data_IF_074800665052
#
_entry.id   IF_074800665052
#
_cell.length_a   1.000
_cell.length_b   1.000
_cell.length_c   1.000
_cell.angle_alpha   90.00
_cell.angle_beta   90.00
_cell.angle_gamma   90.00
#
_symmetry.space_group_name_H-M   'P 1'
#
loop_
_entity.id
_entity.type
_entity.pdbx_description
1 polymer ?
#
# COMPACT_ATOMS: atom_id res chain seq x y z
N UNK A 1 6.90 6.54 15.18
CA UNK A 1 7.82 7.13 14.55
C UNK A 1 7.14 8.28 14.28
N UNK A 2 6.80 8.54 12.67
CA UNK A 2 5.39 9.59 12.10
C UNK A 2 5.01 9.88 12.80
N UNK A 3 3.56 8.97 13.17
CA UNK A 3 2.54 9.39 14.80
C UNK A 3 2.69 10.03 15.45
N UNK A 4 4.14 9.52 16.12
CA UNK A 4 4.77 9.96 17.36
C UNK A 4 5.34 11.59 16.93
N UNK A 5 5.85 12.13 15.69
CA UNK A 5 6.32 13.44 15.87
C UNK A 5 5.03 14.39 15.71
N UNK A 6 3.99 13.62 14.89
CA UNK A 6 2.58 14.32 14.50
C UNK A 6 2.53 14.64 16.50
N UNK A 7 2.13 13.96 17.09
CA UNK A 7 1.82 13.77 18.53
C UNK A 7 2.33 15.02 19.18
N UNK A 8 3.48 14.71 19.10
CA UNK A 8 4.71 15.81 19.68
C UNK A 8 4.42 17.10 19.19
N UNK A 9 4.19 17.73 17.95
CA UNK A 9 3.43 19.33 17.82
C UNK A 9 2.69 19.16 18.31
N UNK A 10 1.45 18.67 18.25
CA UNK A 10 0.43 18.85 18.39
C UNK A 10 0.50 19.17 20.26
N UNK A 11 0.70 18.12 20.79
CA UNK A 11 0.97 17.94 22.49
C UNK A 11 2.16 19.65 22.71
N UNK A 12 2.79 19.96 21.30
CA UNK A 12 3.72 21.05 21.98
C UNK A 12 2.85 22.39 22.08
N UNK A 13 1.57 22.69 21.03
CA UNK A 13 0.76 23.61 20.79
C UNK A 13 -0.43 23.48 20.49
N UNK A 14 -1.34 24.01 21.14
CA UNK A 14 -2.81 24.14 20.55
C UNK A 14 -3.17 24.69 18.76
N UNK A 15 -2.42 25.51 18.74
CA UNK A 15 -2.76 25.72 17.39
C UNK A 15 -1.84 25.46 16.33
N UNK A 16 -2.00 24.10 15.24
CA UNK A 16 -0.46 23.36 14.45
C UNK A 16 -0.65 24.35 13.14
N UNK A 17 0.75 24.99 13.32
CA UNK A 17 0.86 26.16 12.52
C UNK A 17 1.18 25.20 10.78
N UNK A 18 1.95 24.40 11.06
CA UNK A 18 2.26 23.28 9.63
C UNK A 18 2.67 21.88 10.27
N UNK A 19 2.65 20.80 9.47
CA UNK A 19 3.16 19.52 9.19
C UNK A 19 3.91 19.01 8.43
N UNK A 20 3.97 20.11 6.71
CA UNK A 20 4.48 19.86 5.92
C UNK A 20 6.13 19.09 6.09
N UNK A 21 6.26 19.40 7.15
CA UNK A 21 7.90 19.06 7.20
C UNK A 21 8.33 18.08 7.93
N UNK A 22 6.96 17.82 8.78
CA UNK A 22 7.25 16.05 9.45
C UNK A 22 6.54 14.73 8.19
N UNK A 23 6.02 15.29 7.19
CA UNK A 23 5.45 14.63 6.29
C UNK A 23 6.78 14.26 5.07
N UNK A 24 7.13 15.09 4.69
CA UNK A 24 8.29 15.17 3.93
C UNK A 24 9.48 14.24 3.95
N UNK A 25 9.98 14.42 5.61
CA UNK A 25 10.94 13.77 5.83
C UNK A 25 10.49 12.48 6.32
N UNK A 26 9.04 11.93 6.75
CA UNK A 26 8.57 10.32 7.01
C UNK A 26 8.36 10.06 5.56
N UNK A 27 7.87 11.03 4.56
CA UNK A 27 7.51 10.20 3.06
C UNK A 27 9.00 9.85 2.31
N UNK A 28 10.29 10.57 2.87
CA UNK A 28 11.54 10.49 1.96
C UNK A 28 12.41 9.17 2.58
N UNK A 29 12.28 9.19 3.86
CA UNK A 29 13.16 8.22 4.55
C UNK A 29 12.14 6.73 5.39
N UNK A 30 11.44 6.85 5.41
CA UNK A 30 10.39 5.78 6.40
C UNK A 30 9.61 4.85 6.07
N UNK A 31 8.88 5.31 4.50
CA UNK A 31 7.65 5.32 3.97
C UNK A 31 7.88 3.72 3.12
N UNK A 32 9.40 3.54 3.03
CA UNK A 32 9.49 2.43 1.98
C UNK A 32 9.14 1.27 2.17
N UNK A 33 8.72 0.84 3.41
CA UNK A 33 7.54 -0.62 3.62
C UNK A 33 6.43 -0.66 2.97
N UNK A 34 5.96 0.88 2.78
CA UNK A 34 4.47 0.80 2.43
C UNK A 34 4.04 0.19 0.64
N UNK A 35 5.49 0.71 0.15
CA UNK A 35 5.92 0.55 -1.60
C UNK A 35 6.38 -0.90 -1.58
N UNK A 36 6.77 -1.71 -0.29
CA UNK A 36 7.04 -3.07 -0.16
C UNK A 36 5.27 -4.16 -0.28
N UNK A 37 4.56 -3.33 0.70
CA UNK A 37 3.60 -3.67 1.35
C UNK A 37 2.98 -3.86 -0.39
N UNK A 38 2.37 -2.53 -0.48
CA UNK A 38 1.37 -2.14 -1.81
C UNK A 38 2.03 -3.16 -3.43
N UNK A 39 3.20 -3.59 -3.15
CA UNK A 39 3.83 -4.20 -4.80
C UNK A 39 3.01 -5.53 -4.09
N UNK A 40 3.21 -6.27 -2.86
CA UNK A 40 2.90 -7.48 -3.12
C UNK A 40 1.29 -7.57 -2.52
N UNK A 41 -0.06 -6.42 -2.99
CA UNK A 41 -1.09 -6.49 -2.29
C UNK A 41 -1.63 -7.38 -2.91
N UNK A 42 -1.69 -7.64 -4.57
CA UNK A 42 -2.20 -8.49 -5.17
C UNK A 42 -1.68 -9.82 -4.90
N UNK A 43 -0.35 -10.66 -4.29
CA UNK A 43 -0.04 -11.88 -4.34
C UNK A 43 -1.37 -12.04 -2.43
N UNK A 44 -1.25 -11.05 -1.84
CA UNK A 44 -1.36 -11.38 -0.50
C UNK A 44 -3.31 -11.86 -0.70
N UNK A 45 -3.82 -11.13 -1.56
CA UNK A 45 -5.57 -11.32 -1.74
C UNK A 45 -5.59 -12.56 -2.52
N UNK A 46 -4.88 -12.94 -3.69
CA UNK A 46 -4.58 -14.27 -4.28
C UNK A 46 -4.80 -15.26 -3.19
N UNK A 47 -3.26 -15.20 -2.46
CA UNK A 47 -2.76 -15.83 -1.35
C UNK A 47 -4.31 -16.41 -0.29
N UNK A 48 -5.06 -15.35 -0.30
CA UNK A 48 -5.78 -15.56 1.27
C UNK A 48 -7.34 -16.14 0.07
N UNK A 49 -7.53 -15.80 -1.20
CA UNK A 49 -8.49 -16.23 -1.25
C UNK A 49 -7.93 -17.61 -1.54
N UNK A 50 -7.47 -18.36 -2.68
CA UNK A 50 -6.72 -19.86 -2.07
C UNK A 50 -6.72 -20.56 -1.17
N UNK A 51 -6.51 -19.94 0.37
CA UNK A 51 -6.39 -20.35 1.24
C UNK A 51 -7.86 -20.88 1.99
N UNK A 52 -8.60 -19.74 1.81
CA UNK A 52 -10.32 -19.59 1.76
C UNK A 52 -10.93 -20.94 0.92
N UNK A 53 -10.33 -21.23 -0.01
CA UNK A 53 -10.85 -22.31 -0.82
C UNK A 53 -10.64 -23.71 -0.61
N UNK A 54 -9.07 -23.52 -0.19
CA UNK A 54 -8.68 -25.22 -0.26
C UNK A 54 -8.76 -25.65 1.61
N UNK A 55 -7.92 -24.65 2.16
CA UNK A 55 -7.72 -24.72 3.46
C UNK A 55 -9.21 -24.78 4.41
N UNK A 56 -9.94 -25.57 5.10
CA UNK A 56 -11.16 -25.16 5.64
C UNK A 56 -10.77 -24.91 7.25
N UNK A 57 -9.51 -25.77 7.88
CA UNK A 57 -9.04 -24.75 8.90
C UNK A 57 -8.81 -23.96 9.14
N UNK A 58 -8.12 -23.10 8.02
CA UNK A 58 -7.92 -21.95 7.83
C UNK A 58 -8.77 -20.72 7.98
N UNK A 59 -9.99 -21.35 7.19
CA UNK A 59 -11.21 -20.57 6.89
C UNK A 59 -11.84 -20.66 8.34
N UNK A 60 -12.01 -21.46 9.27
CA UNK A 60 -12.85 -21.89 10.49
C UNK A 60 -12.08 -21.06 11.79
N UNK A 61 -10.26 -20.94 11.63
CA UNK A 61 -9.72 -19.66 12.49
C UNK A 61 -10.11 -18.65 12.32
N UNK A 62 -10.03 -17.56 10.66
CA UNK A 62 -10.07 -16.78 10.29
C UNK A 62 -11.51 -16.66 10.80
N UNK A 63 -12.66 -17.05 10.44
CA UNK A 63 -13.87 -17.06 11.23
C UNK A 63 -14.48 -16.72 12.26
N UNK A 64 -13.41 -17.05 13.17
CA UNK A 64 -13.26 -16.85 14.86
C UNK A 64 -12.47 -15.62 15.35
N UNK A 65 -11.63 -15.21 14.27
CA UNK A 65 -10.72 -14.02 14.25
C UNK A 65 -11.31 -12.89 14.01
N UNK A 66 -12.07 -12.85 12.76
CA UNK A 66 -12.84 -11.85 12.71
C UNK A 66 -14.36 -11.76 13.02
N UNK A 67 -14.94 -12.62 14.20
CA UNK A 67 -15.84 -12.17 15.09
C UNK A 67 -15.74 -11.93 16.30
N UNK A 68 -14.16 -11.27 16.67
CA UNK A 68 -13.56 -10.46 17.61
C UNK A 68 -13.72 -8.90 17.31
N UNK A 69 -14.57 -8.85 18.90
CA UNK A 69 -15.12 -7.16 18.84
C UNK A 69 -13.89 -6.22 18.34
N UNK A 70 -12.66 -6.14 18.31
CA UNK A 70 -11.68 -5.39 17.88
C UNK A 70 -11.69 -5.69 16.21
N UNK A 71 -12.10 -6.56 15.63
CA UNK A 71 -12.74 -6.64 14.16
C UNK A 71 -13.60 -5.93 13.71
N UNK A 72 -14.60 -5.97 14.44
CA UNK A 72 -15.91 -5.13 14.09
C UNK A 72 -16.36 -6.06 12.76
N UNK A 73 -16.89 -7.18 13.12
CA UNK A 73 -16.84 -7.76 11.67
C UNK A 73 -16.56 -7.77 10.62
N UNK A 74 -14.92 -6.70 10.55
CA UNK A 74 -14.62 -7.16 9.03
C UNK A 74 -13.87 -8.34 8.67
N UNK A 75 -14.06 -8.36 7.28
CA UNK A 75 -13.32 -9.46 6.93
C UNK A 75 -11.70 -8.76 6.96
N UNK A 76 -10.94 -9.66 6.96
CA UNK A 76 -9.14 -10.28 6.70
C UNK A 76 -8.97 -8.87 5.49
N UNK A 77 -9.86 -8.81 4.24
CA UNK A 77 -9.54 -8.26 3.07
C UNK A 77 -9.72 -6.72 3.72
N UNK A 78 -10.42 -6.15 4.38
CA UNK A 78 -10.48 -5.26 4.87
C UNK A 78 -9.63 -4.43 5.61
N UNK A 79 -8.72 -5.32 6.11
CA UNK A 79 -7.36 -4.97 7.09
C UNK A 79 -6.09 -5.02 6.22
N UNK A 80 -6.29 -5.64 5.21
CA UNK A 80 -4.97 -5.88 4.05
C UNK A 80 -5.06 -4.65 3.08
N UNK A 81 -6.16 -4.10 2.54
CA UNK A 81 -6.39 -3.00 2.19
C UNK A 81 -6.10 -1.21 2.90
N UNK A 82 -5.95 -1.65 4.29
CA UNK A 82 -5.48 0.25 4.96
C UNK A 82 -4.26 0.39 4.49
N UNK A 83 -3.30 -0.11 4.19
CA UNK A 83 -1.79 0.59 3.76
C UNK A 83 -1.72 1.51 2.66
N UNK A 84 -2.51 0.63 1.61
CA UNK A 84 -3.03 1.55 0.74
C UNK A 84 -3.64 2.96 0.61
N UNK A 85 -4.87 2.49 1.21
CA UNK A 85 -5.83 3.36 1.62
C UNK A 85 -5.26 4.92 2.57
N UNK A 86 -4.36 4.24 3.55
CA UNK A 86 -3.33 5.47 4.02
C UNK A 86 -2.86 6.18 3.21
N UNK A 87 -2.14 5.51 1.95
CA UNK A 87 -0.82 6.40 1.27
C UNK A 87 -1.16 6.66 0.39
N UNK A 88 -3.03 6.76 -0.23
CA UNK A 88 -3.86 7.37 -1.69
C UNK A 88 -4.48 8.85 -0.54
N UNK A 89 -4.26 8.60 0.82
CA UNK A 89 -5.42 9.80 1.40
C UNK A 89 -4.01 10.98 1.97
N UNK A 90 -2.85 10.66 1.73
CA UNK A 90 -1.88 11.34 2.01
C UNK A 90 -1.70 12.80 1.28
N UNK A 91 -1.88 12.35 0.13
CA UNK A 91 -1.98 13.25 -1.18
C UNK A 91 -2.90 14.27 -1.07
N UNK A 92 -4.04 13.80 -0.88
CA UNK A 92 -5.22 14.77 -0.83
C UNK A 92 -5.45 15.58 0.66
N UNK A 93 -5.22 15.14 1.99
CA UNK A 93 -4.67 15.69 2.87
C UNK A 93 -3.85 16.98 2.54
N UNK A 94 -2.46 16.83 2.05
CA UNK A 94 -1.85 17.66 2.03
C UNK A 94 -1.62 18.40 0.78
N UNK A 95 -2.68 18.25 -0.13
CA UNK A 95 -3.47 19.10 -1.06
C UNK A 95 -4.43 19.97 -0.50
N UNK A 96 -4.92 19.86 0.30
CA UNK A 96 -5.76 21.15 1.35
C UNK A 96 -5.16 21.79 1.84
N UNK A 97 -4.15 21.12 3.42
CA UNK A 97 -3.32 22.05 3.34
C UNK A 97 -2.19 23.32 2.68
N UNK A 98 -1.73 22.55 1.35
CA UNK A 98 -1.39 23.40 0.54
C UNK A 98 -2.64 24.60 0.04
N UNK A 99 -3.87 24.16 -0.52
CA UNK A 99 -4.56 25.10 -1.07
C UNK A 99 -4.69 26.25 0.05
N UNK A 100 -5.07 26.07 1.73
CA UNK A 100 -4.79 26.79 2.85
C UNK A 100 -3.37 27.54 2.80
N UNK A 101 -2.53 27.12 2.93
CA UNK A 101 -1.53 27.67 3.27
C UNK A 101 -0.77 29.06 2.20
N UNK A 102 -1.10 29.97 2.73
CA UNK A 102 -0.63 31.47 1.42
C UNK A 102 0.19 31.41 0.87
N UNK A 103 0.68 31.70 -0.53
CA UNK A 103 1.61 31.61 -1.99
C UNK A 103 2.50 32.18 -1.12
N UNK A 104 2.37 33.06 -1.01
CA UNK A 104 3.68 34.12 -0.58
C UNK A 104 4.81 33.50 0.78
N UNK A 105 4.27 32.65 1.51
CA UNK A 105 5.11 32.16 2.74
C UNK A 105 5.64 30.72 2.39
N UNK A 106 7.37 30.79 2.83
CA UNK A 106 8.36 30.10 2.66
C UNK A 106 7.18 28.09 2.88
N UNK A 107 6.45 28.27 3.96
CA UNK A 107 5.60 27.47 4.53
C UNK A 107 4.88 26.41 2.54
N UNK A 108 4.91 27.77 2.33
CA UNK A 108 3.76 27.15 0.68
C UNK A 108 5.32 26.19 0.13
N UNK A 109 6.13 26.19 0.22
CA UNK A 109 6.85 25.64 -0.71
C UNK A 109 7.39 24.19 -0.37
N UNK A 110 7.51 24.23 1.58
CA UNK A 110 7.58 23.02 2.05
C UNK A 110 5.79 22.08 1.43
N UNK A 111 5.33 22.63 1.80
CA UNK A 111 3.66 21.66 1.36
C UNK A 111 4.17 21.06 0.00
N UNK A 112 4.51 21.98 -1.11
CA UNK A 112 4.08 21.49 -2.50
C UNK A 112 5.76 20.70 -2.02
N UNK A 113 6.57 20.86 -1.58
CA UNK A 113 8.09 19.16 -1.55
C UNK A 113 7.34 18.20 -0.95
N UNK A 114 6.53 18.33 0.01
CA UNK A 114 5.77 17.25 0.92
C UNK A 114 4.88 16.80 0.16
N UNK A 115 3.61 17.30 -0.38
CA UNK A 115 2.52 16.76 -1.41
C UNK A 115 3.32 15.89 -2.81
N UNK A 116 4.56 16.64 -3.62
CA UNK A 116 5.17 15.71 -4.19
C UNK A 116 6.06 14.68 -3.96
N UNK A 117 6.42 14.29 -2.95
CA UNK A 117 6.95 13.35 -2.19
C UNK A 117 5.76 12.01 -1.82
N UNK A 118 5.00 12.65 -1.31
CA UNK A 118 3.90 12.07 -0.87
C UNK A 118 2.63 10.70 -2.37
N UNK A 119 2.69 12.25 -3.64
CA UNK A 119 2.28 11.86 -4.72
C UNK A 119 3.30 10.89 -5.42
N UNK A 120 4.57 11.48 -5.18
CA UNK A 120 5.60 9.89 -5.63
C UNK A 120 5.42 8.75 -5.04
N UNK A 121 5.49 8.59 -3.49
CA UNK A 121 5.32 7.62 -2.85
C UNK A 121 3.78 6.71 -3.64
N UNK A 122 3.02 7.23 -3.65
CA UNK A 122 1.76 6.52 -4.35
C UNK A 122 1.80 6.07 -5.56
N UNK A 123 2.11 6.59 -6.55
CA UNK A 123 2.81 6.73 -7.67
C UNK A 123 3.50 4.75 -7.44
N UNK A 124 4.70 5.09 -6.67
CA UNK A 124 5.58 4.20 -6.50
C UNK A 124 4.74 2.77 -6.25
N UNK A 125 3.91 2.59 -5.31
CA UNK A 125 3.01 1.20 -4.81
C UNK A 125 2.11 1.00 -6.35
N UNK A 126 1.68 2.00 -6.45
CA UNK A 126 0.89 1.95 -7.62
C UNK A 126 1.82 1.05 -9.44
N UNK A 127 2.85 1.73 -9.13
CA UNK A 127 3.60 1.00 -10.44
C UNK A 127 4.42 -0.27 -9.67
N UNK A 128 4.50 -0.12 -8.80
CA UNK A 128 4.79 -1.59 -7.98
C UNK A 128 3.86 -2.88 -7.84
N UNK A 129 2.42 -2.36 -7.40
CA UNK A 129 1.07 -3.06 -8.09
C UNK A 129 1.22 -4.35 -8.87
N UNK A 130 1.43 -3.01 -9.78
CA UNK A 130 0.72 -2.77 -11.46
C UNK A 130 1.95 -3.68 -12.34
N UNK A 131 3.04 -3.70 -11.88
CA UNK A 131 4.40 -4.86 -12.16
C UNK A 131 3.99 -6.18 -12.02
N UNK A 132 4.15 -6.29 -9.96
CA UNK A 132 3.43 -7.67 -9.91
C UNK A 132 2.66 -8.44 -10.63
N UNK A 133 1.29 -7.41 -10.69
CA UNK A 133 0.18 -8.29 -11.99
C UNK A 133 1.15 -8.65 -12.94
N UNK A 134 1.52 -7.86 -13.76
CA UNK A 134 1.88 -8.62 -15.05
C UNK A 134 2.88 -9.68 -14.96
N UNK A 135 3.45 -9.57 -13.95
CA UNK A 135 4.40 -10.80 -13.56
C UNK A 135 3.38 -11.80 -12.96
N UNK A 136 2.94 -11.86 -12.22
CA UNK A 136 1.90 -12.91 -11.97
C UNK A 136 1.39 -13.32 -13.37
N UNK A 137 0.51 -12.24 -14.03
CA UNK A 137 -0.02 -13.51 -15.19
C UNK A 137 1.02 -14.05 -16.25
N UNK A 138 2.48 -13.22 -16.74
CA UNK A 138 3.40 -14.27 -17.19
C UNK A 138 3.60 -15.57 -16.10
N UNK A 139 3.60 -15.70 -15.15
CA UNK A 139 3.95 -16.85 -14.56
C UNK A 139 2.21 -17.99 -15.09
N UNK A 140 1.29 -17.41 -14.84
CA UNK A 140 0.46 -18.06 -14.91
C UNK A 140 0.30 -18.94 -16.07
N UNK A 141 0.62 -17.83 -17.25
CA UNK A 141 1.03 -18.60 -18.78
C UNK A 141 1.95 -19.10 -19.09
N UNK A 142 2.84 -19.17 -18.34
CA UNK A 142 4.08 -20.37 -18.39
C UNK A 142 3.83 -21.00 -18.06
N UNK A 143 3.02 -21.46 -16.95
CA UNK A 143 2.52 -22.64 -16.14
C UNK A 143 1.79 -23.22 -16.85
N UNK A 144 0.83 -22.66 -18.07
CA UNK A 144 0.10 -23.33 -19.41
C UNK A 144 0.38 -23.69 -20.60
N UNK A 145 1.93 -23.65 -20.63
CA UNK A 145 2.73 -23.53 -21.49
C UNK A 145 3.23 -25.37 -21.77
N UNK A 146 1.88 -25.80 -22.11
CA UNK A 146 2.04 -27.52 -22.74
C UNK A 146 3.56 -27.81 -23.68
N UNK A 147 4.75 -27.42 -23.52
CA UNK A 147 5.65 -27.42 -24.84
C UNK A 147 5.49 -29.43 -25.44
N UNK A 148 4.26 -29.50 -26.01
CA UNK A 148 4.59 -31.14 -26.64
C UNK A 148 5.60 -31.01 -27.93
N UNK A 149 6.82 -31.64 -27.01
CA UNK A 149 7.83 -31.76 -28.04
C UNK A 149 7.66 -32.78 -29.08
N UNK A 150 7.23 -32.61 -30.18
CA UNK A 150 7.52 -33.86 -31.12
C UNK A 150 8.50 -34.23 -31.01
N UNK A 151 9.16 -35.25 -30.36
CA UNK A 151 10.61 -36.55 -30.78
C UNK A 151 10.30 -36.82 -32.27
N UNK A 152 10.89 -36.07 -33.06
CA UNK A 152 10.58 -37.05 -34.17
C UNK A 152 11.92 -37.95 -34.15
N UNK A 153 10.60 -39.37 -34.34
CA UNK A 153 12.03 -39.82 -34.20
C UNK A 153 12.05 -40.68 -35.88
N UNK A 154 13.53 -40.32 -35.79
CA UNK A 154 14.88 -41.19 -36.75
C UNK A 154 14.28 -42.31 -36.87
N UNK A 155 13.37 -43.06 -37.64
CA UNK A 155 13.57 -44.36 -38.11
C UNK A 155 15.01 -44.89 -39.12
N UNK A 156 16.12 -45.04 -38.36
CA UNK A 156 16.92 -45.83 -39.71
C UNK A 156 16.89 -46.81 -39.60
#
# INVERSE_FOLDING_TARGET
RFFTELEARHQSNIFIDDISDIVEKHTASTFDPYVKYCTNEVYQQRTLQKLLATNPSFKEVLSRIESHEDCRNLPMISFLILPMQRVTRLPLLMDTICQKTPKDSPKYEVCKRALKEVSKLVRLCNEGARKMERTEMMYTINSQLEFKIKVFSCFF
#
